data_IF_980047044831
#
_entry.id   IF_980047044831
#
_cell.length_a   1.000
_cell.length_b   1.000
_cell.length_c   1.000
_cell.angle_alpha   90.00
_cell.angle_beta   90.00
_cell.angle_gamma   90.00
#
_symmetry.space_group_name_H-M   'P 1'
#
loop_
_entity.id
_entity.type
_entity.pdbx_description
1 polymer ?
#
# COMPACT_ATOMS: atom_id res chain seq x y z
N UNK A 1 3.42 2.74 1.00
CA UNK A 1 1.85 2.10 0.26
C UNK A 1 0.94 3.05 1.44
N UNK A 2 1.63 4.49 1.48
CA UNK A 2 0.09 5.41 1.81
C UNK A 2 0.01 5.76 0.28
N UNK A 3 0.59 5.81 -0.37
CA UNK A 3 -0.15 6.30 -2.20
C UNK A 3 -1.35 5.14 -2.30
N UNK A 4 -1.35 4.33 -1.52
CA UNK A 4 -2.81 3.38 -2.71
C UNK A 4 -3.75 3.94 -1.69
N UNK A 5 -3.98 4.77 -0.51
CA UNK A 5 -5.06 4.84 0.65
C UNK A 5 -5.18 6.85 -0.29
N UNK A 6 -3.89 7.53 -0.46
CA UNK A 6 -4.33 8.63 -1.39
C UNK A 6 -4.99 8.55 -2.80
N UNK A 7 -4.44 7.60 -3.37
CA UNK A 7 -5.02 6.92 -4.68
C UNK A 7 -6.44 6.96 -4.69
N UNK A 8 -6.85 6.03 -3.62
CA UNK A 8 -8.54 6.05 -3.64
C UNK A 8 -9.16 7.31 -3.25
N UNK A 9 -8.67 7.91 -2.12
CA UNK A 9 -8.88 9.53 -2.02
C UNK A 9 -9.34 10.14 -3.10
N UNK A 10 -8.35 10.35 -3.91
CA UNK A 10 -8.42 11.04 -4.99
C UNK A 10 -9.53 10.51 -6.66
N UNK A 11 -9.93 9.09 -6.05
CA UNK A 11 -10.90 8.85 -6.91
C UNK A 11 -12.44 9.06 -6.26
N UNK A 12 -12.35 9.39 -5.35
CA UNK A 12 -13.48 9.38 -4.53
C UNK A 12 -14.00 8.41 -3.50
N UNK A 13 -13.32 7.07 -3.99
CA UNK A 13 -13.55 5.78 -3.78
C UNK A 13 -13.62 5.48 -2.08
N UNK A 14 -14.96 4.74 -1.32
CA UNK A 14 -14.58 4.73 0.47
C UNK A 14 -14.44 3.18 0.47
N UNK A 15 -13.55 2.61 1.42
CA UNK A 15 -13.35 1.28 1.78
C UNK A 15 -14.61 0.41 1.47
N UNK A 16 -16.02 0.61 1.81
CA UNK A 16 -17.47 -0.04 1.63
C UNK A 16 -17.48 -0.01 0.41
N UNK A 17 -17.16 0.64 -0.71
CA UNK A 17 -17.26 0.45 -2.25
C UNK A 17 -16.82 -0.60 -2.67
N UNK A 18 -15.21 -0.57 -2.60
CA UNK A 18 -14.35 -1.91 -2.78
C UNK A 18 -14.09 -2.59 -2.22
N UNK A 19 -13.59 -3.20 -1.27
CA UNK A 19 -13.02 -3.62 -0.26
C UNK A 19 -13.48 -5.56 -0.19
N UNK A 20 -15.49 -5.32 -0.60
CA UNK A 20 -15.78 -6.51 -0.60
C UNK A 20 -15.79 -7.34 -2.01
N UNK A 21 -15.97 -6.32 -2.81
CA UNK A 21 -15.32 -7.00 -3.87
C UNK A 21 -13.88 -7.69 -4.83
N UNK A 22 -13.27 -6.91 -3.65
CA UNK A 22 -11.86 -7.27 -4.00
C UNK A 22 -10.83 -8.28 -2.84
N UNK A 23 -11.85 -8.87 -2.33
CA UNK A 23 -11.76 -9.45 -0.83
C UNK A 23 -10.66 -9.06 0.08
N UNK A 24 -11.00 -7.87 0.09
CA UNK A 24 -9.79 -6.70 0.87
C UNK A 24 -9.96 -6.58 2.47
N UNK A 25 -8.58 -6.77 2.96
CA UNK A 25 -8.79 -6.59 4.58
C UNK A 25 -7.56 -5.27 4.82
N UNK A 26 -7.85 -4.94 5.86
CA UNK A 26 -6.99 -3.82 6.72
C UNK A 26 -5.27 -4.63 6.75
N UNK A 27 -4.57 -3.60 6.47
CA UNK A 27 -3.10 -4.35 6.84
C UNK A 27 -2.38 -3.16 7.44
N UNK A 28 -2.29 -3.81 8.65
CA UNK A 28 -1.06 -2.75 10.20
C UNK A 28 0.22 -2.83 9.95
N UNK A 29 0.54 -3.98 9.45
CA UNK A 29 2.48 -4.16 9.29
C UNK A 29 2.80 -5.27 8.60
N UNK A 30 3.78 -5.25 8.67
CA UNK A 30 4.17 -6.58 7.73
C UNK A 30 5.18 -7.34 9.30
N UNK A 31 4.89 -8.22 8.93
CA UNK A 31 5.64 -9.56 9.80
C UNK A 31 6.79 -9.92 8.99
N UNK A 32 7.98 -10.21 9.54
CA UNK A 32 9.65 -10.80 8.85
C UNK A 32 9.79 -11.37 10.05
N UNK A 33 9.78 -13.17 9.40
CA UNK A 33 10.53 -14.00 10.40
C UNK A 33 11.75 -14.45 9.92
N UNK A 34 12.86 -14.67 10.30
CA UNK A 34 14.27 -15.15 9.78
C UNK A 34 14.30 -14.74 8.81
N UNK A 35 14.63 -13.07 9.02
CA UNK A 35 15.20 -12.05 8.19
C UNK A 35 16.40 -11.95 8.33
N UNK A 36 17.31 -12.06 9.41
CA UNK A 36 18.69 -11.54 9.51
C UNK A 36 19.43 -13.09 10.09
N UNK A 37 19.27 -14.14 10.98
CA UNK A 37 19.63 -15.15 11.04
C UNK A 37 19.31 -16.47 10.83
N UNK A 38 18.07 -16.60 10.70
CA UNK A 38 17.28 -18.01 10.62
C UNK A 38 17.37 -18.61 11.72
N UNK A 39 17.40 -17.49 13.13
CA UNK A 39 17.16 -18.26 14.46
C UNK A 39 15.66 -18.16 15.09
N UNK A 40 14.93 -18.24 14.04
CA UNK A 40 13.29 -18.00 14.70
C UNK A 40 12.88 -17.02 15.14
N UNK A 41 13.79 -15.50 14.95
CA UNK A 41 13.50 -14.22 15.06
C UNK A 41 12.61 -13.63 14.55
N UNK A 42 11.21 -12.70 15.01
CA UNK A 42 10.49 -12.05 14.29
C UNK A 42 10.35 -10.64 14.90
N UNK A 43 9.81 -9.82 14.20
CA UNK A 43 9.84 -8.53 14.14
C UNK A 43 8.83 -8.18 13.66
N UNK A 44 7.95 -6.88 14.01
CA UNK A 44 7.03 -6.19 13.16
C UNK A 44 7.38 -4.92 12.62
N UNK A 45 7.35 -4.64 11.44
CA UNK A 45 7.29 -3.26 10.24
C UNK A 45 6.16 -2.76 10.36
N UNK A 46 5.87 -2.03 11.35
CA UNK A 46 4.18 -1.24 11.35
C UNK A 46 4.32 -0.09 10.36
N UNK A 47 2.81 -0.53 9.26
CA UNK A 47 2.76 1.40 8.66
C UNK A 47 2.17 2.07 9.46
N UNK A 48 3.34 3.35 9.81
CA UNK A 48 2.97 4.20 10.35
C UNK A 48 4.39 5.30 10.36
N UNK A 49 4.27 6.64 10.90
CA UNK A 49 5.43 7.32 10.81
C UNK A 49 5.98 7.43 11.97
N UNK A 50 5.41 6.76 12.73
CA UNK A 50 5.35 6.63 14.14
C UNK A 50 5.08 8.06 14.94
N UNK A 51 4.76 8.05 15.75
CA UNK A 51 3.76 9.46 16.49
C UNK A 51 4.94 10.10 17.06
N UNK A 52 4.20 11.41 16.62
CA UNK A 52 4.84 12.21 16.62
C UNK A 52 4.65 13.06 17.23
N UNK A 53 5.45 13.08 18.94
CA UNK A 53 5.22 12.99 20.28
C UNK A 53 6.34 14.50 20.15
N UNK A 54 5.75 15.71 19.48
CA UNK A 54 6.58 17.31 19.79
C UNK A 54 7.12 17.39 21.11
N UNK A 55 6.57 16.96 22.44
CA UNK A 55 6.66 17.32 24.03
C UNK A 55 7.16 16.49 24.31
N UNK A 56 7.50 15.28 24.03
CA UNK A 56 7.93 13.98 25.08
C UNK A 56 8.88 13.13 24.02
N UNK A 57 10.11 12.58 25.10
CA UNK A 57 11.24 11.71 24.30
C UNK A 57 10.48 11.13 23.49
N UNK A 58 11.11 10.78 22.58
CA UNK A 58 10.54 9.68 21.28
C UNK A 58 10.37 8.58 21.83
N UNK A 59 9.60 7.23 21.51
CA UNK A 59 9.67 6.16 21.64
C UNK A 59 10.74 5.39 21.04
N UNK A 60 11.64 6.36 20.29
CA UNK A 60 12.71 5.68 19.68
C UNK A 60 13.77 5.86 20.90
N UNK A 61 13.95 7.58 21.71
CA UNK A 61 14.65 7.38 22.16
C UNK A 61 14.93 6.97 23.61
N UNK A 62 13.51 6.17 23.62
CA UNK A 62 13.55 5.09 25.03
C UNK A 62 13.97 3.88 24.84
N UNK A 63 13.51 4.09 23.14
CA UNK A 63 14.07 2.39 23.15
C UNK A 63 15.75 2.58 23.50
N UNK A 64 16.00 3.32 22.40
CA UNK A 64 17.77 3.33 22.30
C UNK A 64 18.09 3.64 23.79
N UNK A 65 17.63 4.09 24.95
CA UNK A 65 18.02 4.29 26.35
C UNK A 65 18.03 2.90 27.23
N UNK A 66 16.66 2.07 26.81
CA UNK A 66 16.66 0.81 27.65
C UNK A 66 17.71 -0.23 26.69
N UNK A 67 18.09 -0.14 25.10
CA UNK A 67 18.44 -0.83 24.97
C UNK A 67 20.02 -0.96 25.39
N UNK A 68 20.78 0.23 25.61
CA UNK A 68 22.08 0.32 25.74
C UNK A 68 22.34 -0.21 26.90
N UNK A 69 21.09 0.35 28.24
CA UNK A 69 21.39 -0.31 29.38
C UNK A 69 20.89 -1.58 29.78
N UNK A 70 19.97 -2.74 28.91
CA UNK A 70 19.48 -3.95 29.05
C UNK A 70 19.34 -4.52 28.01
N UNK A 71 20.68 -4.85 27.07
CA UNK A 71 20.34 -5.22 25.47
C UNK A 71 19.50 -6.34 25.64
N UNK A 72 20.27 -7.16 26.68
CA UNK A 72 19.11 -8.95 26.37
C UNK A 72 17.45 -9.10 26.52
N UNK A 73 17.09 -7.57 27.32
CA UNK A 73 15.56 -7.84 27.35
C UNK A 73 14.85 -6.72 25.90
N UNK A 74 15.74 -5.81 25.62
CA UNK A 74 15.34 -4.31 24.45
C UNK A 74 16.23 -4.95 23.20
N UNK A 75 16.20 -5.95 22.43
CA UNK A 75 16.91 -6.07 21.11
C UNK A 75 16.19 -5.74 20.26
N UNK A 76 16.63 -5.35 19.50
CA UNK A 76 16.28 -4.62 17.93
C UNK A 76 14.79 -5.27 17.44
N UNK A 77 14.23 -6.28 17.66
CA UNK A 77 13.36 -6.71 17.42
C UNK A 77 11.79 -6.12 18.51
N UNK A 78 12.04 -5.64 19.64
CA UNK A 78 11.50 -4.78 20.45
C UNK A 78 11.37 -3.35 20.20
N UNK A 79 12.00 -2.47 18.93
CA UNK A 79 11.92 -1.61 18.37
C UNK A 79 10.51 -1.23 17.94
N UNK A 80 10.04 -2.01 17.14
CA UNK A 80 8.88 -1.29 16.58
C UNK A 80 7.45 -0.91 17.92
N UNK A 81 7.66 -1.80 19.08
CA UNK A 81 7.03 -1.40 19.91
C UNK A 81 6.76 -0.18 20.80
N UNK A 82 7.94 0.19 20.20
CA UNK A 82 8.36 1.95 21.05
C UNK A 82 8.18 2.79 20.13
N UNK A 83 8.52 2.61 18.80
CA UNK A 83 8.13 3.78 17.79
C UNK A 83 7.09 3.63 17.15
N UNK A 84 6.14 2.34 16.92
CA UNK A 84 5.22 2.23 16.54
C UNK A 84 3.94 1.48 17.01
N UNK A 85 3.69 1.64 18.70
CA UNK A 85 3.54 0.99 19.59
C UNK A 85 1.96 0.45 19.02
N UNK A 86 0.92 0.96 18.67
CA UNK A 86 -0.35 1.10 18.62
C UNK A 86 -0.97 0.46 17.40
N UNK A 87 -0.27 0.20 16.54
CA UNK A 87 -0.03 -0.60 15.21
C UNK A 87 1.38 -2.15 14.88
N UNK A 88 1.68 -2.41 16.25
CA UNK A 88 2.53 -3.01 16.41
C UNK A 88 1.71 -4.22 17.71
N UNK A 89 1.06 -3.83 18.26
CA UNK A 89 -0.28 -4.26 19.66
C UNK A 89 -1.30 -4.33 18.40
N UNK A 90 -1.99 -3.72 18.03
CA UNK A 90 -3.11 -4.35 17.01
C UNK A 90 -2.36 -5.69 16.06
N UNK A 91 -1.40 -5.62 15.21
CA UNK A 91 -0.66 -6.63 14.35
C UNK A 91 -0.88 -8.06 15.17
N UNK A 92 -0.01 -7.67 16.57
CA UNK A 92 0.31 -8.88 17.27
C UNK A 92 -0.71 -9.63 17.94
N UNK A 93 -1.54 -9.21 18.52
CA UNK A 93 -2.90 -9.29 19.45
C UNK A 93 -4.22 -9.57 17.93
N UNK A 94 -3.78 -9.19 16.69
CA UNK A 94 -4.74 -9.39 15.25
C UNK A 94 -6.16 -8.66 15.90
N UNK A 95 -5.85 -7.48 15.80
CA UNK A 95 -7.29 -7.10 16.03
C UNK A 95 -6.96 -5.45 14.76
N UNK A 96 -8.31 -5.15 15.08
CA UNK A 96 -8.42 -4.02 14.01
C UNK A 96 -8.42 -2.68 14.31
N UNK A 97 -7.99 -1.74 13.79
CA UNK A 97 -7.93 -0.70 13.77
C UNK A 97 -9.01 0.49 13.80
N UNK A 98 -10.41 -0.25 13.73
CA UNK A 98 -11.71 0.56 13.81
C UNK A 98 -12.49 -0.34 14.94
N UNK A 99 -12.98 0.50 16.02
CA UNK A 99 -14.09 -0.30 16.51
C UNK A 99 -15.51 0.21 15.94
N UNK A 100 -16.81 0.09 16.46
CA UNK A 100 -17.86 0.16 16.64
C UNK A 100 -18.22 1.93 16.38
N UNK A 101 -17.19 2.82 17.77
CA UNK A 101 -16.82 4.46 17.90
C UNK A 101 -16.54 4.72 16.62
N UNK A 102 -15.46 4.01 15.85
CA UNK A 102 -14.99 4.57 14.72
C UNK A 102 -13.38 3.95 14.89
N UNK A 103 -12.55 5.40 14.50
CA UNK A 103 -11.17 5.18 14.95
C UNK A 103 -10.27 5.34 15.92
N UNK A 104 -9.49 4.60 16.21
CA UNK A 104 -8.57 4.92 17.43
C UNK A 104 -8.19 6.42 17.72
N UNK A 105 -7.65 6.62 18.77
CA UNK A 105 -7.29 8.01 19.25
C UNK A 105 -6.01 8.02 18.79
N UNK A 106 -5.57 9.15 17.91
CA UNK A 106 -3.75 8.54 17.40
C UNK A 106 -4.09 8.13 16.23
N UNK A 107 -4.83 7.26 15.68
CA UNK A 107 -4.66 6.82 14.55
C UNK A 107 -4.80 7.32 13.64
N UNK A 108 -3.81 7.48 12.28
CA UNK A 108 -3.90 8.11 11.08
C UNK A 108 -3.98 7.21 10.37
N UNK A 109 -6.01 6.89 9.52
CA UNK A 109 -6.14 5.87 8.92
C UNK A 109 -5.37 5.95 7.49
N UNK A 110 -5.11 7.25 6.91
CA UNK A 110 -4.64 7.04 5.53
C UNK A 110 -2.72 6.88 5.65
N UNK A 111 -1.86 6.87 6.51
CA UNK A 111 -0.63 7.08 7.04
C UNK A 111 -0.40 5.45 7.73
N UNK A 112 -1.44 4.94 8.79
CA UNK A 112 -1.24 4.11 9.53
C UNK A 112 -1.73 2.58 9.01
N UNK A 113 -2.70 2.80 8.12
CA UNK A 113 -2.69 1.23 7.45
C UNK A 113 -2.70 1.39 5.61
N UNK A 114 -2.75 -0.03 5.68
CA UNK A 114 -2.58 -0.56 3.91
C UNK A 114 -3.66 -1.49 3.73
N UNK A 115 -3.58 -2.11 2.70
CA UNK A 115 -4.55 -3.39 2.32
C UNK A 115 -3.91 -4.40 1.73
N UNK A 116 -4.67 -5.90 2.29
CA UNK A 116 -3.96 -6.71 1.69
C UNK A 116 -5.49 -7.03 0.40
N UNK A 117 -5.28 -7.34 -0.58
CA UNK A 117 -5.88 -7.52 -1.75
C UNK A 117 -6.20 -8.55 -2.69
N UNK A 118 -6.91 -8.82 -3.74
CA UNK A 118 -7.01 -9.55 -4.10
C UNK A 118 -6.70 -8.40 -5.66
N UNK A 119 -5.35 -8.32 -6.18
CA UNK A 119 -4.76 -7.45 -6.99
C UNK A 119 -5.81 -7.54 -8.95
N UNK A 120 -6.17 -8.61 -9.13
CA UNK A 120 -6.73 -8.69 -10.16
C UNK A 120 -8.80 -8.24 -10.23
N UNK A 121 -9.04 -8.79 -9.06
CA UNK A 121 -10.14 -8.09 -8.60
C UNK A 121 -10.10 -6.39 -8.35
N UNK A 122 -9.23 -6.27 -7.84
CA UNK A 122 -8.81 -4.56 -7.42
C UNK A 122 -8.80 -3.64 -9.27
N UNK A 123 -8.01 -4.47 -10.01
CA UNK A 123 -7.64 -4.07 -11.21
C UNK A 123 -8.98 -4.31 -11.85
N UNK A 124 -9.59 -5.18 -11.77
CA UNK A 124 -11.30 -5.25 -12.57
C UNK A 124 -11.97 -4.56 -12.07
N UNK A 125 -12.51 -4.09 -10.64
CA UNK A 125 -12.94 -2.91 -10.13
C UNK A 125 -12.87 -1.55 -10.53
N UNK A 126 -11.73 -1.49 -10.84
CA UNK A 126 -10.85 0.12 -10.99
C UNK A 126 -11.46 0.31 -12.25
N UNK A 127 -11.34 -0.87 -13.69
CA UNK A 127 -11.80 -0.67 -15.20
C UNK A 127 -12.94 -1.07 -15.02
N UNK A 128 -13.69 -1.10 -14.24
CA UNK A 128 -15.42 -1.26 -14.48
C UNK A 128 -16.33 -0.62 -13.36
N UNK A 129 -15.57 -0.29 -12.49
CA UNK A 129 -16.25 0.61 -11.62
C UNK A 129 -16.12 2.44 -11.95
N UNK A 130 -14.82 2.37 -12.77
CA UNK A 130 -14.18 3.65 -12.48
C UNK A 130 -13.73 4.05 -14.34
N UNK A 131 -12.95 3.40 -14.54
CA UNK A 131 -12.39 3.74 -15.79
C UNK A 131 -13.06 3.55 -17.13
N UNK A 132 -13.97 2.48 -17.48
CA UNK A 132 -14.99 2.83 -18.12
C UNK A 132 -16.21 3.80 -18.09
N UNK A 133 -16.71 3.92 -17.45
CA UNK A 133 -17.69 5.35 -17.04
C UNK A 133 -16.94 6.47 -16.63
N UNK A 134 -15.91 6.80 -16.73
CA UNK A 134 -15.24 7.74 -17.07
C UNK A 134 -14.40 8.21 -18.77
N UNK A 135 -15.03 7.14 -19.66
CA UNK A 135 -15.23 7.05 -21.01
C UNK A 135 -13.87 6.62 -21.68
N UNK A 136 -13.26 6.33 -20.57
CA UNK A 136 -11.67 4.87 -21.05
C UNK A 136 -12.51 3.77 -21.90
N UNK A 137 -11.54 3.20 -23.03
CA UNK A 137 -11.89 2.33 -24.21
C UNK A 137 -11.00 1.24 -23.34
N UNK A 138 -11.53 0.46 -23.14
CA UNK A 138 -10.60 -0.93 -22.60
C UNK A 138 -10.73 -1.29 -24.23
N UNK A 139 -9.47 -2.28 -24.82
CA UNK A 139 -9.50 -2.76 -26.17
C UNK A 139 -8.42 -4.39 -25.55
N UNK A 140 -8.96 -5.36 -25.54
CA UNK A 140 -8.72 -6.22 -25.97
C UNK A 140 -7.78 -6.60 -27.53
N UNK A 141 -6.30 -6.96 -26.78
CA UNK A 141 -5.62 -7.11 -28.08
C UNK A 141 -4.19 -7.18 -27.28
N UNK A 142 -3.30 -7.66 -28.60
CA UNK A 142 -2.29 -8.15 -28.46
C UNK A 142 -1.33 -7.09 -29.79
N UNK A 143 -0.62 -6.36 -29.12
CA UNK A 143 0.42 -5.72 -29.54
C UNK A 143 1.09 -6.36 -30.84
N UNK A 144 1.23 -6.23 -32.39
CA UNK A 144 1.72 -6.96 -32.72
C UNK A 144 3.23 -5.86 -33.28
N UNK A 145 2.99 -4.75 -33.63
CA UNK A 145 3.74 -3.88 -34.09
C UNK A 145 3.71 -1.93 -33.84
N UNK A 146 4.36 -1.44 -34.21
CA UNK A 146 4.03 0.26 -34.10
C UNK A 146 4.75 0.89 -35.17
N UNK A 147 4.33 2.19 -35.85
CA UNK A 147 5.06 2.83 -36.50
C UNK A 147 5.45 4.15 -36.15
N UNK A 148 6.59 4.67 -36.61
CA UNK A 148 6.89 5.54 -36.50
C UNK A 148 6.89 7.06 -37.10
N UNK A 149 6.47 7.94 -36.73
CA UNK A 149 7.59 9.36 -37.81
C UNK A 149 8.69 9.16 -37.96
N UNK A 150 9.71 9.09 -39.16
CA UNK A 150 10.68 9.00 -39.52
C UNK A 150 11.65 10.38 -39.45
N UNK A 151 10.75 11.54 -39.13
CA UNK A 151 11.66 12.85 -38.80
C UNK A 151 11.88 12.93 -37.24
N UNK A 152 11.55 12.77 -36.14
CA UNK A 152 11.03 12.60 -34.93
C UNK A 152 11.26 11.40 -34.33
N UNK A 153 10.99 9.97 -34.55
CA UNK A 153 11.12 9.11 -34.27
C UNK A 153 10.14 8.51 -32.91
N UNK A 154 9.04 9.42 -33.31
CA UNK A 154 8.09 9.03 -32.17
C UNK A 154 6.80 8.35 -32.61
N UNK A 155 6.30 7.29 -31.31
CA UNK A 155 5.69 6.45 -32.61
C UNK A 155 4.08 7.18 -32.58
N UNK A 156 3.35 6.88 -33.96
CA UNK A 156 2.50 7.37 -34.68
C UNK A 156 1.24 6.38 -34.61
N UNK A 157 1.39 5.04 -34.77
CA UNK A 157 0.43 4.10 -34.48
C UNK A 157 1.44 2.79 -33.75
N UNK A 158 -0.12 2.07 -32.84
CA UNK A 158 -0.07 0.52 -32.36
C UNK A 158 -0.45 0.20 -33.39
N UNK A 159 -0.41 -0.92 -33.58
CA UNK A 159 -1.24 -2.27 -34.63
C UNK A 159 -1.08 -3.46 -33.87
N UNK A 160 -2.26 -4.14 -33.86
CA UNK A 160 -2.66 -5.15 -32.81
C UNK A 160 -2.65 -7.03 -33.82
N UNK A 161 -1.87 -7.90 -32.81
CA UNK A 161 -2.47 -8.78 -34.46
C UNK A 161 -3.68 -9.26 -34.93
N UNK A 162 -5.05 -8.90 -34.32
CA UNK A 162 -6.43 -8.88 -35.45
C UNK A 162 -6.61 -7.75 -35.71
N UNK A 163 -5.40 -6.95 -36.86
CA UNK A 163 -5.55 -5.90 -37.59
C UNK A 163 -5.93 -4.37 -37.04
N UNK A 164 -6.73 -4.50 -35.86
CA UNK A 164 -7.09 -2.97 -35.29
C UNK A 164 -5.53 -2.40 -34.75
N UNK A 165 -5.65 -0.84 -35.36
CA UNK A 165 -4.76 0.29 -35.39
C UNK A 165 -5.34 1.08 -34.28
N UNK A 166 -4.23 1.40 -33.73
CA UNK A 166 -4.53 2.43 -32.47
C UNK A 166 -3.69 3.79 -32.83
N UNK A 167 -4.36 5.29 -32.40
CA UNK A 167 -3.89 6.10 -32.47
C UNK A 167 -3.97 7.09 -31.67
N UNK A 168 -2.87 7.59 -31.00
CA UNK A 168 -2.84 8.82 -30.05
C UNK A 168 -1.64 9.82 -30.01
N UNK A 169 -2.06 10.43 -29.48
CA UNK A 169 -0.99 11.96 -29.46
C UNK A 169 0.07 11.35 -28.01
N UNK A 170 -0.20 10.67 -27.56
CA UNK A 170 0.67 9.77 -26.26
C UNK A 170 0.58 8.18 -26.36
N UNK A 171 1.84 7.88 -26.40
CA UNK A 171 1.54 6.55 -25.88
C UNK A 171 2.48 5.94 -24.45
N UNK A 172 1.84 5.64 -23.62
CA UNK A 172 2.88 4.76 -22.55
C UNK A 172 2.68 3.61 -22.00
N UNK A 173 4.18 3.16 -22.12
CA UNK A 173 4.14 1.71 -21.85
C UNK A 173 4.79 1.42 -20.57
#
# INVERSE_FOLDING_TARGET
>A
LGHINRFMQLLGLKDEDWMAACNATYKNSLQFTNFRENKGEVFQYPFSNGLDFTDKPSGEDNWKHLAAMRPEEYGPEEYARFFCTGNTLLAEYNKETKNEQGLLRHFNWQLDTAYHMDAQLFGQYLKDNIAIPLGVKHIYGEVHSHMKDPTNNYITQVLCHDGTILNSDLYID
#
